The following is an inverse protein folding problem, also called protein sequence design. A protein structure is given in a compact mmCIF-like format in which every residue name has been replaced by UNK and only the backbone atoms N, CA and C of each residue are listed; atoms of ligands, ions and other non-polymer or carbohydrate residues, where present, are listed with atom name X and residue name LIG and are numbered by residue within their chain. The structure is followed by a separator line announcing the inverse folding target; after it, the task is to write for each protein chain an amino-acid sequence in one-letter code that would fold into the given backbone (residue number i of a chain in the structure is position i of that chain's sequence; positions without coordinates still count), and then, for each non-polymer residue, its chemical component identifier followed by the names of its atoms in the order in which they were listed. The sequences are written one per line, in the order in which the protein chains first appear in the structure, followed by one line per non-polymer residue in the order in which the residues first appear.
data_IF_199193913644
#
_entry.id   IF_199193913644
#
_cell.length_a   1.000
_cell.length_b   1.000
_cell.length_c   1.000
_cell.angle_alpha   90.00
_cell.angle_beta   90.00
_cell.angle_gamma   90.00
#
_symmetry.space_group_name_H-M   'P 1'
#
loop_
_entity.id
_entity.type
_entity.pdbx_description
1 polymer ?
#
# COMPACT_ATOMS: atom_id res chain seq x y z
N UNK A 1 4.27 29.97 -0.05
CA UNK A 1 4.14 29.62 -1.26
C UNK A 1 2.96 29.53 -2.37
N UNK A 2 3.44 29.51 -3.69
CA UNK A 2 2.39 29.31 -4.45
C UNK A 2 1.61 27.71 -4.65
N UNK A 3 0.64 27.44 -4.96
CA UNK A 3 0.52 25.83 -4.67
C UNK A 3 1.09 25.44 -5.94
N UNK A 4 1.35 24.09 -5.95
CA UNK A 4 2.48 23.41 -7.28
C UNK A 4 1.99 21.85 -7.23
N UNK A 5 1.10 21.73 -8.55
CA UNK A 5 0.61 20.79 -9.02
C UNK A 5 1.71 19.66 -9.48
N UNK A 6 1.08 18.85 -9.40
CA UNK A 6 2.21 17.76 -10.03
C UNK A 6 1.30 15.97 -10.62
N UNK A 7 1.73 15.75 -12.05
CA UNK A 7 0.89 14.53 -12.86
C UNK A 7 1.68 13.45 -12.51
N UNK A 8 0.87 12.75 -11.31
CA UNK A 8 1.02 11.74 -10.29
C UNK A 8 0.88 10.20 -11.82
N UNK A 9 1.92 9.86 -12.93
CA UNK A 9 1.86 9.19 -13.52
C UNK A 9 1.48 7.39 -13.01
N UNK A 10 2.78 7.48 -11.97
CA UNK A 10 2.35 6.14 -10.97
C UNK A 10 1.33 5.80 -9.96
N UNK A 11 0.46 6.79 -9.83
CA UNK A 11 -0.82 6.60 -8.72
C UNK A 11 -0.51 6.34 -7.82
N UNK A 12 0.55 6.93 -6.86
CA UNK A 12 0.57 6.51 -5.77
C UNK A 12 1.27 8.03 -4.99
N UNK A 13 1.18 7.73 -3.82
CA UNK A 13 1.14 9.15 -2.97
C UNK A 13 1.26 8.25 -1.24
N UNK A 14 2.36 9.06 -0.43
CA UNK A 14 2.36 9.42 1.00
C UNK A 14 3.14 10.53 1.41
N UNK A 15 2.37 10.36 2.68
CA UNK A 15 2.13 11.65 3.25
C UNK A 15 3.66 12.58 3.35
N UNK A 16 4.75 11.92 3.55
CA UNK A 16 6.13 12.66 3.47
C UNK A 16 7.45 11.90 2.56
N UNK A 17 8.62 12.13 2.52
CA UNK A 17 8.64 13.94 1.95
C UNK A 17 7.55 14.17 0.78
N UNK A 18 7.65 15.71 0.21
CA UNK A 18 6.94 15.45 -1.20
C UNK A 18 7.01 15.10 -1.87
N UNK A 19 5.91 15.26 -3.10
CA UNK A 19 5.85 14.07 -4.32
C UNK A 19 7.22 14.08 -5.37
N UNK A 20 7.68 14.96 -5.67
CA UNK A 20 8.88 15.70 -6.14
C UNK A 20 10.29 14.99 -5.73
N UNK A 21 10.58 15.02 -4.11
CA UNK A 21 11.73 14.12 -3.63
C UNK A 21 11.30 12.75 -3.66
N UNK A 22 10.33 12.07 -3.85
CA UNK A 22 9.49 11.02 -3.53
C UNK A 22 10.39 10.33 -5.11
N UNK A 23 9.61 10.87 -6.30
CA UNK A 23 9.96 11.00 -7.84
C UNK A 23 11.46 10.35 -7.97
N UNK A 24 12.04 11.56 -7.29
CA UNK A 24 13.52 11.97 -7.24
C UNK A 24 14.46 10.56 -6.61
N UNK A 25 13.87 9.96 -5.14
CA UNK A 25 13.89 9.09 -4.23
C UNK A 25 14.36 7.72 -5.52
N UNK A 26 13.28 7.75 -6.14
CA UNK A 26 12.71 6.14 -7.24
C UNK A 26 14.36 6.08 -7.64
N UNK A 27 14.97 6.58 -8.26
CA UNK A 27 16.33 6.30 -8.95
C UNK A 27 17.11 5.66 -8.24
N UNK A 28 17.14 5.81 -7.03
CA UNK A 28 18.05 4.79 -6.25
C UNK A 28 17.61 3.42 -6.39
N UNK A 29 16.80 3.36 -6.72
CA UNK A 29 15.97 1.98 -6.82
C UNK A 29 15.88 1.37 -8.35
N UNK A 30 16.72 1.77 -9.65
CA UNK A 30 16.61 1.37 -10.95
C UNK A 30 17.10 0.22 -11.19
N UNK A 31 17.71 -0.78 -10.20
CA UNK A 31 17.89 -2.03 -10.46
C UNK A 31 16.88 -3.13 -9.54
N UNK A 32 15.66 -2.50 -9.24
CA UNK A 32 14.57 -3.57 -8.69
C UNK A 32 13.75 -3.62 -10.14
N UNK A 33 13.19 -4.61 -10.29
CA UNK A 33 11.97 -5.59 -11.38
C UNK A 33 11.45 -6.14 -10.63
N UNK A 34 10.34 -6.94 -11.36
CA UNK A 34 9.20 -7.64 -11.25
C UNK A 34 10.38 -9.02 -11.90
N UNK A 35 9.94 -10.37 -10.88
CA UNK A 35 10.73 -11.65 -11.37
C UNK A 35 11.50 -11.91 -10.68
N UNK A 36 12.63 -12.52 -11.35
CA UNK A 36 14.35 -12.67 -10.77
C UNK A 36 15.16 -12.38 -11.86
N UNK A 37 16.30 -11.79 -10.77
CA UNK A 37 17.69 -11.77 -11.56
C UNK A 37 18.32 -12.81 -12.32
N UNK A 38 19.20 -12.22 -13.02
CA UNK A 38 20.15 -13.10 -13.91
C UNK A 38 20.92 -14.19 -13.17
N UNK A 39 21.37 -14.82 -13.14
CA UNK A 39 23.39 -15.13 -12.56
C UNK A 39 24.21 -14.50 -12.94
N UNK A 40 25.14 -14.66 -12.34
CA UNK A 40 26.20 -13.26 -12.48
C UNK A 40 27.49 -14.27 -11.63
N UNK A 41 28.70 -13.89 -12.82
CA UNK A 41 29.86 -14.45 -12.47
C UNK A 41 30.67 -13.42 -11.58
N UNK A 42 31.37 -14.28 -10.62
CA UNK A 42 32.42 -13.15 -9.81
C UNK A 42 33.73 -13.50 -10.43
N UNK A 43 35.05 -12.89 -10.99
CA UNK A 43 35.97 -13.81 -11.27
C UNK A 43 35.84 -15.14 -12.41
N UNK A 44 36.35 -16.09 -12.52
CA UNK A 44 36.64 -17.71 -13.73
C UNK A 44 35.49 -18.23 -13.08
N UNK A 45 35.21 -18.56 -12.00
CA UNK A 45 34.64 -20.13 -11.67
C UNK A 45 33.93 -20.09 -10.21
N UNK A 46 33.26 -18.56 -9.72
CA UNK A 46 32.37 -18.49 -9.14
C UNK A 46 30.93 -17.64 -9.44
N UNK A 47 29.98 -18.99 -9.85
CA UNK A 47 28.32 -18.48 -10.18
C UNK A 47 27.61 -17.89 -9.20
N UNK A 48 27.07 -16.80 -9.22
CA UNK A 48 26.22 -16.78 -8.25
C UNK A 48 24.78 -16.19 -8.57
N UNK A 49 23.93 -17.49 -8.57
CA UNK A 49 22.66 -17.94 -8.63
C UNK A 49 21.58 -17.08 -7.44
N UNK A 50 20.18 -16.09 -8.10
CA UNK A 50 19.52 -15.97 -7.49
C UNK A 50 18.58 -16.64 -6.74
N UNK A 51 18.26 -16.31 -5.47
CA UNK A 51 16.93 -17.35 -4.63
C UNK A 51 15.65 -16.78 -5.10
N UNK A 52 15.19 -18.07 -5.88
CA UNK A 52 13.45 -17.44 -6.08
C UNK A 52 13.16 -16.65 -7.05
N UNK A 53 12.07 -16.46 -7.37
CA UNK A 53 11.40 -15.57 -8.63
C UNK A 53 11.39 -14.29 -8.19
N UNK A 54 11.64 -13.79 -6.99
CA UNK A 54 11.26 -12.87 -6.71
C UNK A 54 12.27 -11.88 -6.13
N UNK A 55 13.62 -12.09 -6.38
CA UNK A 55 15.22 -11.83 -6.81
C UNK A 55 15.35 -10.64 -7.35
N UNK A 56 14.70 -10.26 -8.48
CA UNK A 56 14.28 -8.89 -8.54
C UNK A 56 14.26 -7.41 -7.72
N UNK A 57 13.17 -8.11 -6.63
CA UNK A 57 12.94 -6.57 -5.65
C UNK A 57 13.83 -7.19 -4.47
N UNK A 58 15.25 -7.96 -4.68
CA UNK A 58 16.19 -7.73 -3.54
C UNK A 58 16.85 -6.28 -3.49
N UNK A 59 16.62 -5.67 -1.92
CA UNK A 59 16.90 -4.17 -1.91
C UNK A 59 15.66 -3.46 -1.85
N UNK A 60 14.83 -3.62 -2.20
CA UNK A 60 13.29 -3.25 -1.71
C UNK A 60 13.15 -2.86 -0.06
N UNK A 61 12.98 -1.55 0.07
CA UNK A 61 12.79 -0.95 1.99
C UNK A 61 11.94 -1.68 2.04
N UNK A 62 12.36 -2.57 3.32
CA UNK A 62 10.98 -2.84 4.42
C UNK A 62 10.54 -2.23 5.58
N UNK A 63 11.11 -1.22 5.96
CA UNK A 63 10.74 -0.06 6.89
C UNK A 63 9.18 0.47 6.88
N UNK A 64 8.36 0.91 7.48
CA UNK A 64 7.59 1.92 7.99
C UNK A 64 7.69 3.15 7.52
N UNK A 65 9.03 3.88 7.06
CA UNK A 65 9.15 5.02 7.01
C UNK A 65 8.22 5.36 5.03
N UNK A 66 7.68 6.70 5.08
CA UNK A 66 7.09 7.08 3.95
C UNK A 66 8.07 7.01 2.86
N UNK A 67 9.12 7.37 2.93
CA UNK A 67 9.89 7.13 1.58
C UNK A 67 9.83 5.47 0.92
N UNK A 68 10.16 4.71 2.30
CA UNK A 68 10.05 3.29 2.05
C UNK A 68 8.65 2.46 1.73
N UNK A 69 7.65 3.30 1.93
CA UNK A 69 6.45 2.69 1.64
C UNK A 69 6.18 3.35 0.06
N UNK A 70 6.24 4.59 -0.54
CA UNK A 70 6.28 5.13 -1.72
C UNK A 70 6.82 4.11 -2.78
N UNK A 71 8.13 3.40 -1.98
CA UNK A 71 9.33 2.88 -2.93
C UNK A 71 8.35 1.43 -3.18
N UNK A 72 7.84 0.67 -2.26
CA UNK A 72 6.77 -0.39 -1.86
C UNK A 72 5.70 -0.33 -3.18
N UNK A 73 5.39 1.25 -2.90
CA UNK A 73 4.12 1.17 -3.76
C UNK A 73 4.10 1.13 -5.14
N UNK A 74 5.34 2.37 -5.51
CA UNK A 74 5.41 2.02 -7.16
C UNK A 74 5.93 1.04 -7.86
N UNK A 75 6.71 0.34 -7.11
CA UNK A 75 6.85 -1.27 -7.66
C UNK A 75 5.89 -2.20 -7.18
N UNK A 76 5.08 -2.50 -6.60
CA UNK A 76 4.04 -3.39 -6.74
C UNK A 76 2.97 -3.17 -7.50
N UNK A 77 2.32 -1.47 -7.60
CA UNK A 77 1.25 -1.56 -8.24
C UNK A 77 1.96 -1.71 -10.19
N UNK A 78 3.04 -0.65 -10.48
CA UNK A 78 3.88 -1.17 -11.65
C UNK A 78 3.81 -2.24 -11.87
N UNK A 79 4.12 -3.64 -11.27
CA UNK A 79 4.39 -4.86 -11.46
C UNK A 79 3.01 -5.52 -11.57
N UNK A 80 1.75 -4.97 -10.72
CA UNK A 80 0.29 -5.82 -10.55
C UNK A 80 0.02 -6.11 -12.30
N UNK A 81 -0.04 -7.20 -12.52
CA UNK A 81 -1.45 -7.50 -13.63
C UNK A 81 -2.56 -6.82 -13.69
N UNK A 82 -3.21 -6.88 -14.98
CA UNK A 82 -4.48 -6.08 -15.43
C UNK A 82 -5.69 -7.38 -14.77
N UNK A 83 -6.46 -7.02 -13.86
CA UNK A 83 -7.20 -8.26 -13.39
C UNK A 83 -8.33 -7.90 -14.60
N UNK A 84 -9.01 -9.90 -14.68
CA UNK A 84 -10.32 -9.46 -15.11
C UNK A 84 -11.59 -9.10 -14.76
N UNK A 85 -11.81 -8.71 -13.66
CA UNK A 85 -13.03 -8.40 -13.06
C UNK A 85 -12.55 -6.99 -11.45
N UNK A 86 -13.49 -6.13 -11.84
CA UNK A 86 -13.50 -5.18 -10.54
C UNK A 86 -13.09 -6.01 -9.32
N UNK A 87 -14.16 -7.09 -9.35
CA UNK A 87 -14.12 -7.58 -7.57
C UNK A 87 -12.32 -8.44 -7.35
N UNK A 88 -11.56 -8.89 -8.27
CA UNK A 88 -10.17 -8.90 -8.48
C UNK A 88 -9.47 -7.97 -8.52
N UNK A 89 -9.66 -7.22 -8.95
CA UNK A 89 -8.70 -5.53 -8.85
C UNK A 89 -8.86 -5.25 -7.70
N UNK A 90 -9.95 -5.23 -6.54
CA UNK A 90 -10.25 -4.99 -5.47
C UNK A 90 -9.60 -5.86 -4.53
N UNK A 91 -9.37 -7.02 -4.77
CA UNK A 91 -8.23 -7.93 -3.81
C UNK A 91 -7.14 -7.99 -4.01
N UNK A 92 -6.78 -7.33 -5.21
CA UNK A 92 -5.42 -7.66 -5.86
C UNK A 92 -4.95 -5.53 -4.88
N UNK A 93 -5.30 -4.89 -4.82
CA UNK A 93 -5.46 -3.49 -4.33
C UNK A 93 -5.30 -3.86 -2.66
N UNK A 94 -5.80 -4.75 -1.71
CA UNK A 94 -5.71 -5.16 -0.66
C UNK A 94 -4.61 -5.94 0.32
N UNK A 95 -4.25 -7.05 -1.40
CA UNK A 95 -2.97 -7.55 -0.83
C UNK A 95 -1.43 -6.11 -0.90
N UNK A 96 -1.64 -5.19 -1.96
CA UNK A 96 -0.95 -4.48 -1.90
C UNK A 96 -1.06 -3.51 -1.22
N UNK A 97 -2.10 -2.97 -0.47
CA UNK A 97 -2.05 -2.32 0.87
C UNK A 97 -1.85 -2.96 1.92
N UNK A 98 -1.50 -4.46 1.99
CA UNK A 98 -1.61 -5.12 3.22
C UNK A 98 0.35 -5.34 3.87
N UNK A 99 0.90 -4.91 2.42
CA UNK A 99 2.15 -4.65 2.66
C UNK A 99 2.91 -3.29 3.42
N UNK A 100 1.61 -2.39 3.76
CA UNK A 100 1.90 -1.04 4.16
C UNK A 100 1.16 -1.40 5.70
N UNK A 101 0.66 -2.39 6.28
CA UNK A 101 0.17 -2.68 7.66
C UNK A 101 0.87 -2.08 8.49
N UNK A 102 1.32 -1.40 9.42
CA UNK A 102 1.70 -1.07 10.71
C UNK A 102 1.19 -2.05 11.68
N UNK A 103 2.04 -2.57 11.95
CA UNK A 103 1.62 -3.32 13.57
C UNK A 103 1.45 -2.64 15.00
N UNK A 104 0.48 -2.81 16.18
CA UNK A 104 0.63 -1.75 16.70
C UNK A 104 2.17 -2.18 17.98
N UNK A 105 2.65 -1.12 18.29
CA UNK A 105 3.75 -1.24 18.90
C UNK A 105 5.51 -0.68 18.05
N UNK A 106 5.42 -1.07 16.75
CA UNK A 106 6.24 -0.83 15.95
C UNK A 106 6.86 0.95 15.52
N UNK A 107 6.17 2.00 16.15
CA UNK A 107 6.17 3.17 15.68
C UNK A 107 6.64 4.20 16.93
N UNK A 108 6.34 3.18 18.23
CA UNK A 108 6.39 3.76 19.43
C UNK A 108 7.97 2.89 20.01
N UNK A 109 8.53 3.65 21.53
CA UNK A 109 9.88 2.90 21.89
C UNK A 109 9.06 1.86 22.49
N UNK A 110 9.51 1.41 23.32
CA UNK A 110 9.23 0.22 24.52
C UNK A 110 9.11 0.90 25.59
N UNK A 111 7.62 1.17 26.40
CA UNK A 111 7.62 1.42 27.49
C UNK A 111 6.55 2.98 26.86
N UNK A 112 7.08 3.82 25.99
CA UNK A 112 6.06 4.89 25.83
C UNK A 112 4.61 4.64 24.78
N UNK A 113 3.77 3.45 24.82
CA UNK A 113 2.65 3.61 24.18
C UNK A 113 1.84 4.63 23.72
N UNK A 114 1.10 5.04 23.32
CA UNK A 114 0.46 6.45 23.19
C UNK A 114 -0.91 5.81 24.14
N UNK A 115 -1.27 7.02 24.74
CA UNK A 115 -2.29 7.08 25.99
C UNK A 115 -3.86 6.36 24.91
N UNK A 116 -4.14 7.05 23.73
CA UNK A 116 -5.95 6.97 23.47
C UNK A 116 -5.81 5.92 22.04
N UNK A 117 -4.94 6.37 21.48
CA UNK A 117 -5.06 5.20 20.15
C UNK A 117 -3.62 4.65 19.30
N UNK A 118 -4.18 3.58 19.24
CA UNK A 118 -2.73 2.38 18.97
C UNK A 118 -2.42 3.43 17.86
N UNK A 119 -1.00 3.43 17.64
CA UNK A 119 -0.04 3.65 16.32
C UNK A 119 -0.09 2.34 15.38
N UNK A 120 -1.14 2.30 14.94
CA UNK A 120 -0.95 1.46 13.70
C UNK A 120 -2.48 1.48 12.43
N UNK A 121 -2.22 0.94 11.65
CA UNK A 121 -2.70 0.99 10.61
C UNK A 121 -4.16 1.01 11.10
N UNK A 122 -5.22 1.58 11.45
CA UNK A 122 -6.69 1.61 11.91
C UNK A 122 -7.63 1.20 10.74
N UNK A 123 -7.44 1.32 9.73
CA UNK A 123 -8.52 0.49 8.29
C UNK A 123 -7.33 0.75 7.16
N UNK A 124 -8.20 -0.26 6.24
CA UNK A 124 -7.38 -0.11 4.87
C UNK A 124 -8.65 -0.21 3.85
N UNK A 125 -8.29 0.73 3.33
CA UNK A 125 -10.30 0.61 2.31
C UNK A 125 -9.43 1.14 0.73
N UNK A 126 -11.04 0.21 -0.33
CA UNK A 126 -10.10 0.38 -1.59
C UNK A 126 -12.25 0.81 -2.24
N UNK A 127 -11.77 2.25 -3.34
CA UNK A 127 -13.24 2.60 -3.99
C UNK A 127 -13.01 1.87 -4.93
N UNK A 128 -14.45 1.35 -5.50
CA UNK A 128 -14.67 0.77 -7.02
C UNK A 128 -15.51 2.01 -7.50
N UNK A 129 -14.79 3.44 -8.16
CA UNK A 129 -15.78 4.23 -8.58
C UNK A 129 -16.84 3.65 -9.34
N UNK A 130 -16.33 3.01 -10.70
CA UNK A 130 -17.37 2.05 -11.49
C UNK A 130 -18.50 1.55 -11.11
N UNK A 131 -18.61 1.25 -10.47
CA UNK A 131 -19.76 0.20 -9.30
C UNK A 131 -20.10 1.10 -7.90
N UNK A 132 -19.69 2.18 -7.93
CA UNK A 132 -20.20 3.09 -6.64
C UNK A 132 -20.28 2.23 -5.52
N UNK A 133 -18.44 0.87 -5.17
CA UNK A 133 -18.55 0.39 -4.00
C UNK A 133 -17.32 0.69 -2.74
N UNK A 134 -17.59 0.90 -1.90
CA UNK A 134 -16.35 0.64 -1.05
C UNK A 134 -16.15 -0.24 -0.17
N UNK A 135 -14.69 -0.91 -0.58
CA UNK A 135 -14.19 -2.04 0.30
C UNK A 135 -13.71 -1.58 1.41
N UNK A 136 -13.43 -2.12 2.67
CA UNK A 136 -12.89 -1.83 3.66
C UNK A 136 -12.54 -3.31 4.47
N UNK A 137 -11.25 -3.27 5.71
CA UNK A 137 -10.88 -3.67 6.35
C UNK A 137 -10.86 -2.58 7.40
N UNK A 138 -10.27 -3.11 9.13
CA UNK A 138 -9.89 -2.89 10.16
C UNK A 138 -9.01 -3.44 11.03
N UNK A 139 -8.56 -2.68 11.41
CA UNK A 139 -7.22 -3.66 12.93
C UNK A 139 -8.44 -4.72 13.45
N UNK A 140 -9.30 -4.42 13.76
CA UNK A 140 -10.05 -5.35 14.76
C UNK A 140 -10.84 -6.51 14.03
N UNK A 141 -10.71 -6.15 12.34
CA UNK A 141 -11.51 -7.57 11.44
C UNK A 141 -10.84 -7.24 10.33
N UNK A 142 -10.21 -8.61 9.81
CA UNK A 142 -9.31 -8.23 8.43
C UNK A 142 -10.56 -8.60 7.63
N UNK A 143 -11.49 -9.29 7.65
CA UNK A 143 -12.75 -9.34 6.68
C UNK A 143 -12.79 -8.49 5.76
N UNK A 144 -12.83 -8.36 4.49
CA UNK A 144 -13.38 -7.64 3.43
C UNK A 144 -14.90 -7.20 3.26
N UNK A 145 -15.48 -5.78 3.66
CA UNK A 145 -16.11 -5.79 4.04
C UNK A 145 -16.60 -4.40 3.24
N UNK A 146 -18.01 -4.58 2.28
CA UNK A 146 -18.24 -4.16 1.79
C UNK A 146 -19.71 -2.79 1.38
N UNK A 147 -19.37 -1.42 0.96
CA UNK A 147 -20.55 -0.61 0.98
C UNK A 147 -21.18 -0.26 -0.17
N UNK A 148 -22.70 -0.73 -0.59
CA UNK A 148 -22.86 0.10 -1.84
C UNK A 148 -23.46 1.42 -1.97
N UNK A 149 -23.27 2.15 -2.42
CA UNK A 149 -23.41 3.42 -2.24
C UNK A 149 -24.77 3.31 -2.75
N UNK A 150 -25.06 2.47 -4.06
CA UNK A 150 -26.44 2.74 -4.90
C UNK A 150 -27.61 2.28 -3.89
N UNK A 151 -26.99 1.80 -2.66
CA UNK A 151 -28.11 1.64 -1.98
C UNK A 151 -28.49 2.18 -0.66
N UNK A 152 -27.83 3.44 -1.03
CA UNK A 152 -28.25 4.91 0.45
C UNK A 152 -28.86 5.75 -1.06
N UNK A 153 -29.95 6.35 -0.26
CA UNK A 153 -31.25 7.16 -0.58
C UNK A 153 -30.37 8.43 0.01
N UNK A 154 -29.31 9.23 -0.73
CA UNK A 154 -28.84 10.59 -0.09
C UNK A 154 -29.75 11.82 0.21
N UNK A 155 -30.58 11.69 -0.72
CA UNK A 155 -31.87 12.66 -0.69
C UNK A 155 -32.70 12.76 1.08
N UNK A 156 -32.72 11.38 1.31
CA UNK A 156 -33.62 11.20 2.42
C UNK A 156 -32.60 10.56 3.60
N UNK A 157 -31.04 10.83 3.76
CA UNK A 157 -30.17 10.36 4.73
C UNK A 157 -30.07 11.77 5.42
N UNK A 158 -30.42 11.64 6.89
CA UNK A 158 -29.90 12.85 7.72
C UNK A 158 -28.31 12.24 8.24
N UNK A 159 -27.63 13.05 8.82
CA UNK A 159 -26.38 12.70 8.83
C UNK A 159 -26.38 11.37 9.75
N UNK A 160 -25.50 10.07 9.65
CA UNK A 160 -25.61 8.92 10.60
C UNK A 160 -24.40 8.35 10.78
N UNK A 161 -23.85 8.15 11.35
CA UNK A 161 -22.47 7.27 11.73
C UNK A 161 -22.84 5.74 12.34
N UNK A 162 -21.97 5.06 11.67
CA UNK A 162 -22.14 3.91 12.25
C UNK A 162 -20.86 3.12 12.52
N UNK A 163 -20.77 2.56 13.70
CA UNK A 163 -19.52 2.29 14.28
C UNK A 163 -18.92 1.14 12.96
N UNK A 164 -17.77 1.16 12.65
CA UNK A 164 -17.19 -0.01 11.54
C UNK A 164 -17.05 -1.54 11.83
N UNK A 165 -16.68 -1.28 13.28
CA UNK A 165 -16.52 -2.24 14.41
C UNK A 165 -17.84 -2.50 15.06
N UNK A 166 -18.42 -3.79 15.16
CA UNK A 166 -19.42 -3.61 16.62
C UNK A 166 -18.23 -4.52 17.37
N UNK A 167 -17.91 -3.67 18.45
CA UNK A 167 -17.75 -4.45 19.36
C UNK A 167 -18.97 -5.57 20.10
N UNK A 168 -19.00 -6.84 20.01
CA UNK A 168 -19.71 -7.58 21.12
C UNK A 168 -19.02 -8.13 21.80
#
# INVERSE_FOLDING_TARGET
GQPRFYENKLGVLTNSPGFDWQMTNLNNYVNLRSGSTTAQWLGHDTELVPFGAGSGFLGIPGDVTPPSRFVRAAFYQSSAPRQDSALQTVLQCFRILGSFEIPIGIEFSAGEPPTDIPSATQWTSAADLMNRKIYYNTMYNSAIRCIDLRQIDFSRVKYSSVPLDETK
#
